data_IF_713530833894
#
_entry.id   IF_713530833894
#
_cell.length_a   1.000
_cell.length_b   1.000
_cell.length_c   1.000
_cell.angle_alpha   90.00
_cell.angle_beta   90.00
_cell.angle_gamma   90.00
#
_symmetry.space_group_name_H-M   'P 1'
#
loop_
_entity.id
_entity.type
_entity.pdbx_description
1 polymer ?
#
# COMPACT_ATOMS: atom_id res chain seq x y z
N UNK A 1 49.26 -10.44 -17.06
CA UNK A 1 48.42 -8.86 -17.09
C UNK A 1 47.72 -9.21 -18.16
N UNK A 2 47.29 -10.40 -18.99
CA UNK A 2 46.28 -10.91 -20.03
C UNK A 2 45.21 -11.24 -19.12
N UNK A 3 44.89 -11.64 -18.14
CA UNK A 3 43.94 -12.21 -17.34
C UNK A 3 42.16 -11.23 -16.95
N UNK A 4 42.70 -10.48 -16.60
CA UNK A 4 42.05 -9.29 -16.03
C UNK A 4 40.77 -8.51 -17.08
N UNK A 5 41.70 -8.14 -18.31
CA UNK A 5 41.07 -8.00 -19.23
C UNK A 5 40.25 -8.77 -20.18
N UNK A 6 40.51 -9.91 -20.25
CA UNK A 6 40.07 -10.98 -20.68
C UNK A 6 38.55 -11.36 -19.78
N UNK A 7 38.40 -10.77 -18.47
CA UNK A 7 37.58 -11.16 -17.56
C UNK A 7 36.40 -9.88 -17.79
N UNK A 8 37.07 -8.93 -17.79
CA UNK A 8 36.19 -7.77 -18.10
C UNK A 8 35.31 -7.46 -19.60
N UNK A 9 35.89 -8.14 -20.59
CA UNK A 9 35.13 -8.57 -21.96
C UNK A 9 34.22 -9.49 -21.69
N UNK A 10 34.92 -10.62 -20.64
CA UNK A 10 34.01 -11.83 -20.36
C UNK A 10 32.23 -11.34 -19.83
N UNK A 11 32.21 -10.47 -19.06
CA UNK A 11 31.22 -9.68 -17.80
C UNK A 11 30.49 -9.24 -18.75
N UNK A 12 30.78 -8.10 -19.46
CA UNK A 12 30.47 -7.01 -20.60
C UNK A 12 29.78 -8.02 -21.62
N UNK A 13 30.18 -8.96 -21.99
CA UNK A 13 29.49 -9.93 -22.98
C UNK A 13 28.33 -10.43 -22.33
N UNK A 14 28.67 -11.01 -20.95
CA UNK A 14 27.66 -11.66 -20.51
C UNK A 14 26.49 -10.30 -19.97
N UNK A 15 26.86 -9.25 -19.45
CA UNK A 15 25.68 -8.44 -19.41
C UNK A 15 24.85 -8.19 -20.86
N UNK A 16 25.80 -7.85 -21.51
CA UNK A 16 25.20 -8.01 -23.20
C UNK A 16 24.43 -9.05 -23.78
N UNK A 17 24.51 -10.48 -23.44
CA UNK A 17 23.51 -11.84 -23.59
C UNK A 17 21.89 -11.74 -22.82
N UNK A 18 22.49 -11.59 -21.74
CA UNK A 18 21.19 -11.19 -20.65
C UNK A 18 20.15 -9.96 -20.77
N UNK A 19 20.87 -8.88 -21.95
CA UNK A 19 20.29 -7.99 -22.42
C UNK A 19 19.08 -8.28 -23.46
N UNK A 20 19.46 -9.40 -24.48
CA UNK A 20 19.07 -9.62 -25.46
C UNK A 20 17.96 -10.80 -25.47
N UNK A 21 18.52 -11.72 -24.00
CA UNK A 21 17.33 -12.58 -23.50
C UNK A 21 16.05 -11.79 -23.31
N UNK A 22 15.94 -10.64 -22.37
CA UNK A 22 15.11 -9.74 -21.99
C UNK A 22 14.47 -8.88 -23.28
N UNK A 23 14.75 -8.04 -23.91
CA UNK A 23 14.23 -7.94 -25.26
C UNK A 23 13.87 -9.29 -26.18
N UNK A 24 14.32 -10.12 -26.06
CA UNK A 24 13.13 -11.09 -26.96
C UNK A 24 12.28 -11.56 -25.50
N UNK A 25 12.06 -11.48 -24.83
CA UNK A 25 11.10 -11.99 -23.84
C UNK A 25 9.82 -10.88 -24.30
N UNK A 26 10.41 -9.74 -24.01
CA UNK A 26 9.32 -8.85 -24.49
C UNK A 26 8.34 -8.41 -26.15
N UNK A 27 8.79 -9.63 -26.85
CA UNK A 27 8.84 -9.66 -28.28
C UNK A 27 9.36 -8.23 -29.26
N UNK A 28 10.89 -8.08 -28.97
CA UNK A 28 11.25 -7.28 -30.14
C UNK A 28 12.45 -8.26 -30.52
N UNK A 29 12.37 -9.25 -31.37
CA UNK A 29 13.57 -9.88 -31.59
C UNK A 29 14.69 -9.99 -32.71
N UNK A 30 14.88 -8.96 -32.80
CA UNK A 30 15.87 -8.96 -33.86
C UNK A 30 17.08 -8.82 -33.93
N UNK A 31 17.75 -9.06 -32.23
CA UNK A 31 19.19 -9.66 -31.17
C UNK A 31 19.13 -11.29 -31.49
N UNK A 32 17.82 -11.71 -31.60
CA UNK A 32 18.07 -13.11 -31.41
C UNK A 32 19.20 -14.21 -32.53
N UNK A 33 19.72 -13.69 -33.12
CA UNK A 33 20.47 -14.16 -34.30
C UNK A 33 21.75 -14.44 -33.70
N UNK A 34 21.99 -13.30 -32.29
CA UNK A 34 23.49 -13.26 -32.00
C UNK A 34 23.43 -14.12 -30.64
N UNK A 35 22.86 -14.69 -30.43
CA UNK A 35 22.97 -15.39 -28.81
C UNK A 35 23.77 -16.31 -28.67
N UNK A 36 23.31 -17.47 -29.70
CA UNK A 36 24.07 -18.60 -29.87
C UNK A 36 25.47 -18.34 -29.77
N UNK A 37 26.02 -17.72 -30.63
CA UNK A 37 27.35 -17.43 -30.67
C UNK A 37 28.00 -16.48 -29.41
N UNK A 38 27.04 -15.65 -28.63
CA UNK A 38 28.04 -15.13 -27.41
C UNK A 38 27.43 -15.76 -26.08
N UNK A 39 26.63 -16.81 -26.04
CA UNK A 39 26.48 -17.88 -24.96
C UNK A 39 27.22 -19.05 -25.10
N UNK A 40 28.25 -19.16 -26.14
CA UNK A 40 29.42 -20.41 -26.44
C UNK A 40 30.76 -19.59 -25.97
N UNK A 41 30.85 -18.31 -26.30
CA UNK A 41 32.02 -17.33 -25.61
C UNK A 41 32.23 -17.37 -24.23
N UNK A 42 30.99 -17.19 -23.74
CA UNK A 42 30.70 -17.08 -22.25
C UNK A 42 31.21 -18.40 -21.72
N UNK A 43 30.54 -19.48 -22.35
CA UNK A 43 31.12 -21.26 -21.40
C UNK A 43 32.55 -21.05 -21.50
N UNK A 44 33.53 -20.03 -22.89
CA UNK A 44 34.72 -20.40 -22.75
C UNK A 44 35.72 -19.55 -21.71
N UNK A 45 35.03 -18.59 -20.91
CA UNK A 45 35.70 -17.68 -20.19
C UNK A 45 35.87 -18.22 -18.76
N UNK A 46 37.38 -17.42 -18.09
CA UNK A 46 37.47 -18.28 -17.14
C UNK A 46 37.17 -18.06 -15.57
N UNK A 47 36.51 -18.90 -15.02
CA UNK A 47 35.86 -18.66 -13.75
C UNK A 47 36.44 -17.84 -12.32
N UNK A 48 36.36 -17.80 -11.90
CA UNK A 48 36.81 -16.62 -10.84
C UNK A 48 36.07 -17.77 -8.98
N UNK A 49 37.04 -18.05 -8.54
CA UNK A 49 36.65 -18.57 -7.23
C UNK A 49 36.04 -17.93 -6.09
N UNK A 50 35.09 -18.79 -5.32
CA UNK A 50 34.07 -17.62 -4.71
C UNK A 50 34.81 -17.06 -3.58
N UNK A 51 35.16 -15.72 -3.15
CA UNK A 51 35.41 -15.39 -2.28
C UNK A 51 34.34 -14.72 -1.37
N UNK A 52 34.40 -14.33 -0.40
CA UNK A 52 33.40 -14.21 0.48
C UNK A 52 32.81 -12.83 -0.04
N UNK A 53 31.77 -12.84 0.87
CA UNK A 53 30.63 -11.24 0.56
C UNK A 53 30.70 -10.13 1.66
N UNK A 54 30.68 -8.86 1.20
CA UNK A 54 30.47 -7.42 1.89
C UNK A 54 29.21 -7.24 1.57
N UNK A 55 28.82 -6.70 2.40
CA UNK A 55 27.11 -5.81 2.44
C UNK A 55 27.71 -4.35 1.95
N UNK A 56 27.48 -3.76 0.82
CA UNK A 56 27.31 -2.17 0.30
C UNK A 56 25.72 -1.20 1.00
N UNK A 57 25.78 -0.58 0.75
CA UNK A 57 24.61 0.30 1.12
C UNK A 57 24.05 1.42 -0.16
N UNK A 58 22.93 0.90 -0.71
CA UNK A 58 22.74 1.93 -1.84
C UNK A 58 21.28 2.36 -2.04
N UNK A 59 21.10 3.77 -2.11
CA UNK A 59 20.69 4.96 -3.28
C UNK A 59 20.25 5.21 -4.40
N UNK A 60 18.98 5.30 -4.85
CA UNK A 60 18.81 5.82 -6.04
C UNK A 60 17.57 6.63 -6.21
N UNK A 61 17.21 6.96 -7.68
CA UNK A 61 15.94 7.83 -7.67
C UNK A 61 14.86 6.54 -8.19
N UNK A 62 13.41 6.41 -8.25
CA UNK A 62 12.81 5.48 -8.79
C UNK A 62 12.63 5.88 -10.20
N UNK A 63 12.68 4.97 -11.29
CA UNK A 63 12.66 5.59 -12.22
C UNK A 63 13.72 6.29 -13.33
N UNK A 64 14.82 6.49 -12.74
CA UNK A 64 15.84 6.98 -13.48
C UNK A 64 16.91 6.33 -14.06
N UNK A 65 17.91 6.58 -14.83
CA UNK A 65 18.90 5.44 -15.90
C UNK A 65 19.78 5.16 -15.17
N UNK A 66 20.73 4.20 -15.90
CA UNK A 66 21.67 3.09 -15.51
C UNK A 66 22.87 4.37 -15.04
N UNK A 67 23.07 4.00 -13.98
CA UNK A 67 24.72 5.20 -13.76
C UNK A 67 24.53 6.43 -12.50
N UNK A 68 23.04 5.90 -11.63
CA UNK A 68 22.98 6.90 -11.09
C UNK A 68 22.37 6.24 -9.53
N UNK A 69 22.70 5.11 -9.77
CA UNK A 69 23.28 4.34 -7.71
C UNK A 69 24.31 5.06 -7.06
N UNK A 70 24.22 5.52 -6.25
CA UNK A 70 25.00 5.93 -5.11
C UNK A 70 25.11 4.90 -4.25
N UNK A 71 26.56 4.85 -3.88
CA UNK A 71 26.98 3.16 -2.70
C UNK A 71 27.55 3.89 -1.59
N UNK A 72 27.40 3.10 -0.45
CA UNK A 72 28.25 3.33 0.51
C UNK A 72 28.77 1.78 1.16
N UNK A 73 29.86 2.07 2.02
CA UNK A 73 30.84 1.19 2.80
C UNK A 73 30.18 0.46 4.01
N UNK A 74 28.80 2.05 4.65
CA UNK A 74 28.68 2.10 6.04
C UNK A 74 27.20 2.82 5.64
N UNK A 75 25.71 2.05 6.36
CA UNK A 75 24.41 2.19 5.98
C UNK A 75 24.53 4.18 6.70
N UNK A 76 25.63 4.24 7.98
CA UNK A 76 25.42 5.38 8.52
C UNK A 76 25.93 6.93 7.17
N UNK A 77 26.72 6.64 6.22
CA UNK A 77 27.24 7.70 5.18
C UNK A 77 25.85 7.49 4.21
N UNK A 78 24.72 7.35 4.26
CA UNK A 78 23.90 7.46 3.28
C UNK A 78 23.01 9.16 3.54
N UNK A 79 23.75 9.98 2.58
CA UNK A 79 23.49 11.35 3.07
C UNK A 79 21.88 11.82 3.48
N UNK A 80 20.98 12.12 4.27
CA UNK A 80 19.79 12.56 4.62
C UNK A 80 18.66 13.37 3.58
N UNK A 81 20.13 14.21 2.13
CA UNK A 81 19.25 14.90 1.44
C UNK A 81 18.83 13.89 0.25
N UNK A 82 18.80 12.16 0.48
CA UNK A 82 17.70 11.33 -0.59
C UNK A 82 16.75 11.15 0.57
N UNK A 83 16.42 11.56 1.34
CA UNK A 83 14.63 11.51 2.27
C UNK A 83 13.34 11.89 1.41
N UNK A 84 13.38 12.15 0.23
CA UNK A 84 12.74 12.36 -0.68
C UNK A 84 11.75 10.77 -1.38
N UNK A 85 10.46 10.83 -1.38
CA UNK A 85 9.91 9.89 -1.68
C UNK A 85 10.09 9.16 -3.18
N UNK A 86 10.72 10.32 -3.48
CA UNK A 86 11.28 9.46 -4.97
C UNK A 86 12.50 8.59 -4.43
N UNK A 87 13.37 8.12 -3.86
CA UNK A 87 14.37 7.39 -3.57
C UNK A 87 14.44 5.76 -3.00
N UNK A 88 14.69 5.51 -3.47
CA UNK A 88 15.02 3.77 -3.43
C UNK A 88 16.17 2.91 -2.69
N UNK A 89 15.99 2.92 -1.57
CA UNK A 89 17.25 2.19 -0.71
C UNK A 89 17.36 0.53 -0.41
N UNK A 90 18.46 0.29 -0.90
CA UNK A 90 18.70 -1.24 -0.91
C UNK A 90 20.02 -1.83 -0.34
N UNK A 91 20.29 -2.69 -0.02
CA UNK A 91 21.28 -3.56 0.66
C UNK A 91 21.71 -4.61 -0.23
N UNK A 92 23.53 -4.64 -0.92
CA UNK A 92 23.27 -5.42 -1.74
C UNK A 92 24.33 -6.13 -1.00
N UNK A 93 24.65 -7.21 -1.54
CA UNK A 93 25.96 -8.48 -1.05
C UNK A 93 27.33 -8.91 -2.48
N UNK A 94 28.10 -7.97 -1.74
CA UNK A 94 29.02 -8.20 -3.30
C UNK A 94 30.37 -8.86 -2.52
N UNK A 95 31.29 -9.56 -3.59
CA UNK A 95 32.36 -9.65 -3.26
C UNK A 95 32.97 -8.85 -2.80
N UNK A 96 33.92 -9.66 -1.38
CA UNK A 96 34.85 -9.02 -0.64
C UNK A 96 35.90 -8.18 -1.55
N UNK A 97 36.36 -9.01 -2.30
CA UNK A 97 37.01 -8.02 -3.29
C UNK A 97 36.53 -7.21 -4.26
N UNK A 98 35.68 -6.86 -4.75
CA UNK A 98 35.04 -6.24 -5.70
C UNK A 98 35.90 -4.76 -6.22
N UNK A 99 36.01 -4.10 -6.66
CA UNK A 99 36.35 -2.84 -7.06
C UNK A 99 35.31 -2.09 -7.52
N UNK A 100 35.68 -0.89 -7.10
CA UNK A 100 34.35 0.29 -6.86
C UNK A 100 33.54 0.15 -8.27
N UNK A 101 34.12 -0.09 -9.37
CA UNK A 101 34.06 -0.41 -10.79
C UNK A 101 32.92 -1.45 -10.70
N UNK A 102 32.75 -2.32 -10.20
CA UNK A 102 32.41 -3.77 -10.17
C UNK A 102 31.21 -3.75 -9.23
N UNK A 103 31.48 -3.14 -8.00
CA UNK A 103 30.79 -2.22 -7.35
C UNK A 103 29.54 -1.40 -7.68
N UNK A 104 29.92 -0.54 -8.33
CA UNK A 104 28.83 0.30 -9.27
C UNK A 104 27.90 -0.61 -10.14
N UNK A 105 28.58 -1.14 -11.06
CA UNK A 105 27.86 -1.92 -12.06
C UNK A 105 27.16 -2.85 -11.33
N UNK A 106 27.29 -3.67 -10.06
CA UNK A 106 26.18 -4.47 -9.51
C UNK A 106 25.22 -3.52 -9.14
N UNK A 107 25.62 -2.83 -8.31
CA UNK A 107 24.68 -1.32 -7.84
C UNK A 107 23.15 -0.85 -8.92
N UNK A 108 24.00 -0.63 -10.22
CA UNK A 108 23.20 -0.38 -11.26
C UNK A 108 21.90 -1.52 -11.71
N UNK A 109 22.55 -2.69 -11.69
CA UNK A 109 21.53 -3.77 -12.39
C UNK A 109 20.91 -4.09 -11.34
N UNK A 110 21.25 -4.04 -9.87
CA UNK A 110 20.28 -4.33 -8.80
C UNK A 110 19.44 -3.39 -8.59
N UNK A 111 19.56 -2.14 -8.57
CA UNK A 111 18.50 -0.96 -9.11
C UNK A 111 17.28 -1.22 -9.94
N UNK A 112 18.22 -1.59 -10.84
CA UNK A 112 17.20 -1.63 -12.57
C UNK A 112 15.84 -3.00 -12.24
N UNK A 113 16.74 -3.98 -11.98
CA UNK A 113 15.92 -5.52 -11.72
C UNK A 113 14.94 -5.14 -10.77
N UNK A 114 15.49 -4.11 -9.60
CA UNK A 114 14.13 -4.13 -8.51
C UNK A 114 13.05 -2.88 -9.03
N UNK A 115 13.15 -2.04 -10.26
CA UNK A 115 12.19 -1.77 -10.89
C UNK A 115 11.30 -2.72 -11.53
N UNK A 116 11.35 -4.05 -11.80
CA UNK A 116 10.45 -4.83 -12.29
C UNK A 116 10.69 -6.23 -11.29
N UNK A 117 10.41 -6.03 -10.44
CA UNK A 117 10.25 -6.75 -9.20
C UNK A 117 10.80 -7.83 -9.16
N UNK A 118 11.79 -8.37 -9.60
CA UNK A 118 12.60 -9.48 -10.33
C UNK A 118 13.16 -10.12 -9.15
N UNK A 119 13.02 -10.58 -8.08
CA UNK A 119 13.50 -11.09 -7.15
C UNK A 119 14.32 -11.59 -7.09
N UNK A 120 16.05 -10.89 -6.58
CA UNK A 120 17.07 -11.58 -6.05
C UNK A 120 17.33 -11.70 -4.33
N UNK A 121 17.81 -13.14 -4.38
CA UNK A 121 17.96 -12.66 -2.80
C UNK A 121 19.00 -12.42 -2.23
N UNK A 122 20.16 -12.07 -3.33
CA UNK A 122 21.14 -11.01 -2.68
C UNK A 122 20.92 -9.52 -2.68
N UNK A 123 19.95 -9.14 -3.07
CA UNK A 123 19.66 -7.69 -3.03
C UNK A 123 18.18 -7.91 -1.60
N UNK A 124 18.78 -6.79 -0.97
CA UNK A 124 17.25 -6.56 0.12
C UNK A 124 17.55 -5.24 0.59
N UNK A 125 15.50 -5.01 0.17
CA UNK A 125 14.94 -4.06 -0.39
C UNK A 125 15.37 -3.33 1.43
N UNK A 126 16.17 -2.36 1.67
CA UNK A 126 16.17 -1.69 2.69
C UNK A 126 14.69 -0.72 3.00
N UNK A 127 13.85 -0.55 4.17
CA UNK A 127 12.48 0.46 3.77
C UNK A 127 13.76 1.41 4.50
N UNK A 128 12.95 2.53 3.50
CA UNK A 128 13.76 4.32 4.28
C UNK A 128 13.99 4.33 5.87
N UNK A 129 15.11 5.50 6.40
CA UNK A 129 15.50 5.45 7.79
C UNK A 129 14.78 5.76 8.90
N UNK A 130 13.54 5.44 8.74
CA UNK A 130 12.41 5.73 9.74
C UNK A 130 11.37 3.92 9.51
N UNK A 131 11.79 3.21 11.02
CA UNK A 131 10.94 2.25 11.38
C UNK A 131 9.35 2.14 10.69
N UNK A 132 8.82 3.19 10.89
CA UNK A 132 7.28 3.07 10.50
C UNK A 132 7.26 4.18 9.60
N UNK A 133 6.03 3.27 8.59
CA UNK A 133 5.98 4.50 7.41
C UNK A 133 5.24 5.34 8.37
N UNK A 134 5.59 7.21 7.65
CA UNK A 134 5.38 8.17 8.13
C UNK A 134 3.59 8.53 7.59
N UNK A 135 2.67 8.79 8.40
CA UNK A 135 1.87 8.96 8.33
C UNK A 135 1.24 10.60 7.81
N UNK A 136 0.49 10.77 6.59
CA UNK A 136 -0.03 12.03 6.25
C UNK A 136 -0.41 12.98 7.14
N UNK A 137 0.03 14.25 7.17
CA UNK A 137 -1.14 15.18 8.12
C UNK A 137 -0.80 16.24 6.99
N UNK A 138 -2.01 17.43 7.57
CA UNK A 138 -1.72 19.01 7.16
C UNK A 138 -1.53 19.51 8.42
N UNK A 139 -0.08 20.54 7.95
CA UNK A 139 0.78 21.31 8.77
C UNK A 139 0.02 22.53 7.99
N UNK A 140 -0.74 23.64 9.44
CA UNK A 140 -1.26 24.17 9.58
C UNK A 140 -0.20 25.78 10.03
N UNK A 141 0.06 26.27 9.34
CA UNK A 141 0.58 28.00 9.91
C UNK A 141 -0.37 28.72 10.14
N UNK A 142 -0.42 29.08 11.75
CA UNK A 142 -1.65 30.04 12.58
C UNK A 142 -0.74 31.57 11.80
N UNK A 143 -1.45 32.45 11.29
CA UNK A 143 -1.02 33.53 11.41
C UNK A 143 -2.00 34.52 11.78
N UNK A 144 -1.63 36.32 11.99
CA UNK A 144 -2.71 37.12 12.15
C UNK A 144 -3.23 37.62 11.34
N UNK A 145 -2.77 37.17 9.85
CA UNK A 145 -3.88 37.00 8.90
C UNK A 145 -4.25 35.93 8.08
N UNK A 146 -4.25 34.87 8.88
CA UNK A 146 -4.59 34.20 8.25
C UNK A 146 -4.31 32.72 8.11
N UNK A 147 -4.63 31.37 8.03
CA UNK A 147 -4.14 30.02 8.57
C UNK A 147 -3.83 29.36 6.74
N UNK A 148 -2.28 28.60 6.56
CA UNK A 148 -1.81 28.23 5.70
C UNK A 148 -2.03 26.83 6.25
N UNK A 149 -1.95 26.07 5.10
CA UNK A 149 -2.05 24.74 4.97
C UNK A 149 -1.19 24.00 4.14
N UNK A 150 0.00 23.18 4.90
CA UNK A 150 0.93 22.34 3.48
C UNK A 150 0.52 21.23 3.75
N UNK A 151 0.06 20.06 2.99
CA UNK A 151 0.82 18.53 3.21
C UNK A 151 2.38 17.98 3.86
N UNK A 152 2.07 16.89 4.80
CA UNK A 152 3.55 16.98 5.76
C UNK A 152 3.09 15.42 6.17
N UNK A 153 3.97 15.05 7.27
CA UNK A 153 4.42 13.73 7.09
C UNK A 153 4.37 13.55 8.65
N UNK A 154 4.04 12.90 9.54
CA UNK A 154 4.38 12.85 11.01
C UNK A 154 4.84 11.37 11.07
N UNK A 155 5.82 10.92 11.78
CA UNK A 155 6.78 9.60 12.38
C UNK A 155 6.39 9.70 13.60
N UNK A 156 5.10 8.56 13.62
CA UNK A 156 4.77 7.98 15.51
C UNK A 156 5.61 8.12 15.98
N UNK A 157 6.93 7.30 15.85
CA UNK A 157 7.89 6.54 16.83
C UNK A 157 8.30 7.92 17.25
N UNK A 158 8.84 8.93 16.93
CA UNK A 158 9.76 9.90 17.09
C UNK A 158 9.37 11.21 17.70
N UNK A 159 7.84 11.41 17.24
CA UNK A 159 7.11 13.05 16.97
C UNK A 159 7.25 13.72 15.79
N UNK A 160 8.40 13.74 15.37
CA UNK A 160 9.07 14.38 13.73
C UNK A 160 8.10 14.53 12.64
N UNK A 161 7.79 16.10 12.87
CA UNK A 161 6.91 16.29 11.05
C UNK A 161 8.44 16.89 10.19
N UNK A 162 7.88 16.21 8.81
CA UNK A 162 8.68 16.14 7.49
C UNK A 162 7.98 16.22 6.45
N UNK A 163 8.79 16.84 5.33
CA UNK A 163 8.69 16.59 4.27
C UNK A 163 6.60 17.21 4.35
N UNK A 164 7.14 18.91 4.32
CA UNK A 164 6.50 19.37 4.46
C UNK A 164 5.98 20.42 3.08
N UNK A 165 4.99 20.54 2.46
CA UNK A 165 5.04 20.76 0.83
C UNK A 165 5.24 22.58 0.88
N UNK A 166 6.39 22.58 0.38
CA UNK A 166 6.24 24.54 0.26
C UNK A 166 5.94 24.16 -0.64
N UNK A 167 4.27 24.55 -0.38
CA UNK A 167 3.11 25.24 -1.59
C UNK A 167 3.57 26.80 -1.35
N UNK A 168 4.33 27.38 -2.58
CA UNK A 168 4.52 28.57 -3.01
C UNK A 168 5.35 29.67 -1.74
N UNK A 169 6.39 30.34 -2.56
CA UNK A 169 6.80 31.45 -2.06
C UNK A 169 6.09 32.22 -1.35
N UNK A 170 6.56 33.14 -0.54
CA UNK A 170 6.83 34.89 -0.27
C UNK A 170 5.17 35.02 0.65
N UNK A 171 5.07 34.93 1.52
CA UNK A 171 4.07 35.57 2.35
C UNK A 171 5.42 35.63 3.54
N UNK A 172 5.39 37.04 3.63
CA UNK A 172 6.28 37.87 4.78
C UNK A 172 5.13 37.87 6.05
N UNK A 173 5.40 36.66 6.08
CA UNK A 173 4.10 36.84 7.60
C UNK A 173 5.13 37.36 8.65
N UNK A 174 4.39 38.17 9.21
CA UNK A 174 4.67 39.58 9.95
C UNK A 174 4.96 39.30 11.61
N UNK A 175 3.65 37.88 12.01
CA UNK A 175 3.55 37.47 13.27
C UNK A 175 3.11 36.27 13.03
N UNK A 176 3.86 35.50 13.28
CA UNK A 176 3.49 33.70 13.68
C UNK A 176 3.27 33.59 15.19
N UNK A 177 1.70 33.31 14.78
CA UNK A 177 1.15 32.72 16.06
C UNK A 177 1.31 31.61 16.74
N UNK A 178 0.77 30.28 15.71
CA UNK A 178 0.89 28.84 16.24
C UNK A 178 1.06 28.31 15.18
N UNK A 179 2.14 26.83 15.15
CA UNK A 179 2.05 25.97 14.24
C UNK A 179 1.66 24.51 14.53
N UNK A 180 1.21 24.12 13.87
CA UNK A 180 -0.09 22.63 14.10
C UNK A 180 -0.03 21.90 13.60
N UNK A 181 -0.13 20.25 13.15
CA UNK A 181 -0.80 19.73 12.57
C UNK A 181 -2.07 18.97 12.59
N UNK A 182 -2.62 19.14 11.62
CA UNK A 182 -4.35 18.64 11.77
C UNK A 182 -4.19 17.61 11.59
N UNK A 183 -4.63 15.91 12.32
CA UNK A 183 -4.86 14.42 12.31
C UNK A 183 -6.12 14.42 12.45
N UNK A 184 -6.67 14.12 11.48
CA UNK A 184 -8.51 13.71 11.30
C UNK A 184 -8.79 15.28 11.76
N UNK A 185 -9.87 14.90 12.43
CA UNK A 185 -10.05 16.56 12.92
C UNK A 185 -9.73 17.29 14.25
N UNK A 186 -8.78 16.71 14.61
CA UNK A 186 -7.66 17.00 16.08
C UNK A 186 -6.31 17.94 15.85
N UNK A 187 -6.05 19.26 15.63
CA UNK A 187 -5.24 20.26 15.59
C UNK A 187 -4.27 19.84 16.82
N UNK A 188 -2.99 19.40 16.96
CA UNK A 188 -1.88 19.28 17.69
C UNK A 188 -0.56 20.59 17.23
N UNK A 189 -0.49 20.74 18.72
CA UNK A 189 0.75 21.84 18.29
C UNK A 189 2.25 21.44 18.16
N UNK A 190 2.68 21.42 17.37
CA UNK A 190 4.31 21.43 17.57
C UNK A 190 5.46 22.35 17.63
N UNK A 191 6.32 22.00 18.20
CA UNK A 191 7.71 22.60 18.30
C UNK A 191 8.54 22.55 17.81
N UNK A 192 9.37 23.58 17.57
CA UNK A 192 10.48 23.47 16.81
C UNK A 192 11.72 23.29 17.66
N UNK A 193 12.09 21.73 17.30
CA UNK A 193 13.74 21.64 17.78
C UNK A 193 15.17 22.19 16.89
N UNK A 194 16.15 22.62 17.73
CA UNK A 194 17.17 23.16 16.95
C UNK A 194 16.75 23.99 15.41
N UNK A 195 15.86 24.53 15.41
CA UNK A 195 14.98 25.63 14.81
C UNK A 195 14.87 25.64 13.30
N UNK A 196 14.63 24.32 12.89
CA UNK A 196 14.69 23.84 11.85
C UNK A 196 13.71 22.55 12.18
N UNK A 197 13.24 22.12 13.17
CA UNK A 197 12.91 20.61 13.05
C UNK A 197 11.72 20.68 13.55
N UNK A 198 10.55 19.90 13.20
CA UNK A 198 9.13 20.19 14.08
C UNK A 198 8.63 18.85 15.18
N UNK A 199 8.47 19.20 16.23
CA UNK A 199 8.06 18.06 16.65
C UNK A 199 7.08 18.06 17.55
N UNK A 200 5.79 16.94 17.69
CA UNK A 200 4.72 16.70 18.67
C UNK A 200 4.88 16.10 19.95
N UNK A 201 4.17 16.97 20.75
CA UNK A 201 4.64 16.67 22.11
C UNK A 201 4.75 14.79 22.44
N UNK A 202 5.53 14.55 23.80
CA UNK A 202 5.20 12.94 23.66
C UNK A 202 4.22 12.79 24.20
N UNK A 203 3.75 13.06 24.92
CA UNK A 203 1.31 13.11 25.26
C UNK A 203 0.64 13.32 24.51
N UNK A 204 0.75 14.60 23.57
CA UNK A 204 0.12 14.04 22.09
C UNK A 204 0.42 12.83 21.62
N UNK A 205 1.63 12.70 20.93
CA UNK A 205 1.68 11.56 20.82
C UNK A 205 1.40 10.02 21.14
N UNK A 206 1.95 10.25 22.18
CA UNK A 206 0.97 9.20 23.16
C UNK A 206 -0.77 8.67 23.28
N UNK A 207 -1.24 9.90 23.40
CA UNK A 207 -3.00 9.91 23.06
C UNK A 207 -3.07 9.72 21.56
N UNK A 208 -2.19 9.80 20.37
CA UNK A 208 -2.30 9.82 19.30
C UNK A 208 -2.57 7.94 19.19
N UNK A 209 -1.49 7.52 19.70
CA UNK A 209 -0.89 5.74 20.05
C UNK A 209 -1.66 5.29 20.64
N UNK A 210 -2.18 5.87 21.76
CA UNK A 210 -3.72 5.55 22.74
C UNK A 210 -4.83 5.30 22.33
N UNK A 211 -5.38 5.93 20.75
CA UNK A 211 -7.05 5.86 20.55
C UNK A 211 -7.36 4.45 19.65
N UNK A 212 -7.74 3.59 20.76
CA UNK A 212 -8.50 2.38 20.50
C UNK A 212 -7.80 1.29 19.56
N UNK A 213 -8.04 -0.05 19.14
CA UNK A 213 -8.04 -0.68 18.11
C UNK A 213 -8.79 -0.55 16.77
N UNK A 214 -8.86 -0.07 15.92
CA UNK A 214 -9.67 -0.45 14.79
C UNK A 214 -9.58 -2.33 14.92
N UNK A 215 -10.72 -2.63 15.45
CA UNK A 215 -11.00 -4.18 15.47
C UNK A 215 -11.49 -4.67 14.06
N UNK A 216 -10.19 -4.85 13.01
CA UNK A 216 -11.22 -4.80 11.59
C UNK A 216 -10.87 -5.95 11.93
N UNK A 217 -11.91 -7.08 11.66
CA UNK A 217 -11.78 -8.28 11.44
C UNK A 217 -11.12 -8.88 10.07
N UNK A 218 -10.71 -9.87 10.13
CA UNK A 218 -9.79 -10.59 8.61
C UNK A 218 -11.42 -11.50 7.83
N UNK A 219 -11.09 -10.74 6.88
CA UNK A 219 -12.44 -10.51 5.63
C UNK A 219 -13.16 -9.59 5.63
N UNK A 220 -12.67 -8.75 6.57
CA UNK A 220 -13.75 -7.24 6.59
C UNK A 220 -13.66 -6.66 5.47
N UNK A 221 -14.19 -6.04 4.76
CA UNK A 221 -13.89 -5.25 3.46
C UNK A 221 -13.82 -3.95 4.29
N UNK A 222 -12.91 -2.89 3.44
CA UNK A 222 -12.88 -1.47 4.19
C UNK A 222 -12.52 -0.72 2.98
N UNK A 223 -12.74 0.72 3.17
CA UNK A 223 -11.73 1.91 2.31
C UNK A 223 -10.58 1.87 3.06
N UNK A 224 -9.68 2.21 2.70
CA UNK A 224 -7.85 2.42 2.59
C UNK A 224 -7.54 3.68 1.60
N UNK A 225 -7.03 4.17 2.45
CA UNK A 225 -5.85 5.62 1.67
C UNK A 225 -5.13 5.08 1.01
N UNK A 226 -4.97 5.01 -0.24
CA UNK A 226 -3.99 4.39 -0.80
C UNK A 226 -3.29 5.21 -1.93
N UNK A 227 -1.90 6.34 -1.63
CA UNK A 227 -1.33 6.66 -2.99
C UNK A 227 -2.02 8.28 -3.21
N UNK A 228 -3.16 8.80 -1.80
CA UNK A 228 -3.78 9.65 -1.71
C UNK A 228 -5.27 9.62 -2.32
N UNK A 229 -6.06 8.37 -3.33
CA UNK A 229 -6.61 7.96 -3.11
C UNK A 229 -7.92 7.31 -2.94
N UNK A 230 -9.38 6.83 -2.37
CA UNK A 230 -9.76 5.86 -1.73
C UNK A 230 -9.72 4.73 -1.96
N UNK A 231 -9.42 3.77 -2.27
CA UNK A 231 -9.63 2.46 -2.62
C UNK A 231 -10.24 1.68 -1.66
N UNK A 232 -10.47 0.21 -2.45
CA UNK A 232 -11.53 -0.65 -1.61
C UNK A 232 -10.92 -2.14 -1.20
N UNK A 233 -11.01 -3.06 -0.43
CA UNK A 233 -10.16 -4.30 -0.10
C UNK A 233 -10.74 -4.21 0.82
N UNK A 234 -10.15 -5.97 1.40
CA UNK A 234 -10.17 -6.93 2.06
C UNK A 234 -8.94 -7.35 2.80
N UNK A 235 -9.49 -7.38 4.57
CA UNK A 235 -8.70 -7.42 5.52
C UNK A 235 -7.87 -8.84 5.36
N UNK A 236 -6.80 -9.16 5.19
CA UNK A 236 -6.18 -10.38 5.27
C UNK A 236 -5.85 -10.61 6.51
N UNK A 237 -5.25 -10.13 7.38
CA UNK A 237 -4.60 -10.26 8.75
C UNK A 237 -4.30 -8.39 9.52
N UNK A 238 -4.28 -8.65 10.71
CA UNK A 238 -3.58 -8.05 11.63
C UNK A 238 -2.17 -8.22 12.24
N UNK A 239 -1.48 -7.00 12.16
CA UNK A 239 0.07 -7.03 12.48
C UNK A 239 -0.23 -5.83 13.71
N UNK A 240 -0.96 -7.03 14.92
CA UNK A 240 -0.87 -6.36 15.89
C UNK A 240 0.26 -5.50 16.66
N UNK A 241 0.99 -5.91 16.15
CA UNK A 241 3.14 -5.30 17.20
C UNK A 241 2.76 -4.10 16.16
N UNK A 242 2.31 -3.40 15.09
CA UNK A 242 3.24 -2.43 14.14
C UNK A 242 1.55 -1.28 13.78
N UNK A 243 0.40 -2.12 14.63
CA UNK A 243 -1.05 -1.21 14.21
C UNK A 243 -0.78 -1.11 12.16
N UNK A 244 -0.42 -1.98 11.81
CA UNK A 244 -0.49 -2.36 10.51
C UNK A 244 -1.58 -3.31 10.01
N UNK A 245 -2.22 -3.36 9.30
CA UNK A 245 -3.46 -3.90 8.69
C UNK A 245 -3.19 -4.44 7.10
N UNK A 246 -3.13 -5.52 6.68
CA UNK A 246 -2.92 -6.33 5.87
C UNK A 246 -4.07 -6.49 5.01
N UNK A 247 -4.17 -5.85 3.74
CA UNK A 247 -5.50 -5.46 3.04
C UNK A 247 -5.23 -5.89 1.45
N UNK A 248 -5.68 -6.66 0.90
CA UNK A 248 -5.97 -7.24 0.02
C UNK A 248 -7.10 -6.37 -1.58
N UNK A 249 -5.70 -5.32 -2.22
CA UNK A 249 -6.43 -4.55 -3.02
C UNK A 249 -5.99 -5.41 -4.48
N UNK A 250 -7.49 -5.16 -5.36
CA UNK A 250 -7.20 -5.81 -6.82
C UNK A 250 -6.23 -7.02 -6.72
N UNK A 251 -6.68 -8.05 -6.16
CA UNK A 251 -5.90 -9.42 -5.92
C UNK A 251 -4.44 -9.16 -5.25
N UNK A 252 -3.92 -7.78 -5.30
CA UNK A 252 -2.50 -7.62 -4.38
C UNK A 252 -2.86 -6.83 -2.53
N UNK A 253 -1.79 -7.80 -2.10
CA UNK A 253 -1.49 -7.54 -0.48
C UNK A 253 -0.63 -6.51 -0.51
N UNK A 254 -1.27 -5.44 0.30
CA UNK A 254 -0.95 -4.35 1.08
C UNK A 254 -0.89 -4.52 2.42
N UNK A 255 0.58 -3.63 3.01
CA UNK A 255 0.65 -3.44 4.27
C UNK A 255 -0.22 -1.79 4.52
N UNK A 256 -1.09 -1.85 5.54
CA UNK A 256 -1.78 -0.27 5.63
C UNK A 256 -1.56 0.34 6.95
N UNK A 257 -1.15 1.38 7.68
CA UNK A 257 -1.84 1.86 9.02
C UNK A 257 -2.99 1.73 9.42
N UNK A 258 -3.36 1.70 10.45
CA UNK A 258 -4.84 1.71 10.72
C UNK A 258 -5.02 3.18 10.42
N UNK A 259 -4.24 4.54 10.45
CA UNK A 259 -4.74 5.82 10.16
C UNK A 259 -5.21 5.35 8.64
N UNK A 260 -4.66 4.67 7.65
CA UNK A 260 -5.13 4.70 6.37
C UNK A 260 -6.31 3.78 6.14
N UNK A 261 -6.54 3.13 7.07
CA UNK A 261 -8.32 2.20 7.33
C UNK A 261 -9.09 3.20 7.59
N UNK A 262 -9.84 3.33 6.21
CA UNK A 262 -11.36 4.45 6.53
C UNK A 262 -12.29 3.25 7.55
N UNK A 263 -13.42 3.79 6.94
CA UNK A 263 -14.75 3.12 7.74
C UNK A 263 -14.69 1.82 6.84
N UNK A 264 -15.20 0.67 7.99
CA UNK A 264 -15.75 -0.56 7.47
C UNK A 264 -16.92 -0.60 6.32
N UNK A 265 -16.71 -1.42 5.48
CA UNK A 265 -17.93 -1.38 4.19
C UNK A 265 -19.20 -2.59 4.46
N UNK A 266 -20.47 -2.10 4.12
CA UNK A 266 -21.73 -2.71 4.24
C UNK A 266 -21.70 -3.42 2.63
N UNK A 267 -22.11 -3.96 2.66
CA UNK A 267 -22.83 -4.15 0.78
C UNK A 267 -23.63 -3.02 0.21
N UNK A 268 -24.53 -2.30 1.52
CA UNK A 268 -25.17 -1.43 1.16
C UNK A 268 -24.09 -0.19 0.54
N UNK A 269 -23.61 0.54 1.84
CA UNK A 269 -22.17 1.24 1.80
C UNK A 269 -21.82 0.98 -0.07
N UNK A 270 -21.30 -0.02 0.00
CA UNK A 270 -20.40 -0.36 -1.39
C UNK A 270 -21.66 -0.33 -2.73
N UNK A 271 -22.48 -0.63 -2.67
CA UNK A 271 -23.55 -0.24 -4.00
C UNK A 271 -23.62 1.36 -4.02
N UNK A 272 -23.86 1.90 -3.01
CA UNK A 272 -24.01 3.85 -2.98
C UNK A 272 -23.10 4.15 -3.61
N UNK A 273 -21.82 3.55 -3.46
CA UNK A 273 -20.46 4.40 -4.10
C UNK A 273 -20.59 4.06 -5.80
N UNK A 274 -21.44 3.33 -6.19
CA UNK A 274 -21.17 2.92 -8.16
C UNK A 274 -22.72 2.20 -8.06
N UNK A 275 -23.56 3.52 -8.04
CA UNK A 275 -24.96 3.89 -8.39
C UNK A 275 -25.60 3.67 -9.85
N UNK A 276 -24.07 3.68 -10.73
CA UNK A 276 -24.46 3.33 -12.08
C UNK A 276 -24.47 1.90 -12.58
N UNK A 277 -25.06 1.21 -13.18
CA UNK A 277 -24.88 0.55 -13.76
C UNK A 277 -23.67 -0.21 -14.33
N UNK A 278 -22.77 -0.94 -14.27
CA UNK A 278 -21.13 -1.26 -14.88
C UNK A 278 -19.81 -0.22 -14.46
N UNK A 279 -20.51 0.62 -13.43
CA UNK A 279 -19.59 1.46 -13.32
C UNK A 279 -18.65 1.13 -11.74
N UNK A 280 -19.14 0.19 -11.40
CA UNK A 280 -18.41 -0.70 -10.18
C UNK A 280 -17.25 -1.79 -10.55
N UNK A 281 -15.99 -1.60 -10.52
CA UNK A 281 -14.73 -2.43 -11.15
C UNK A 281 -14.95 -4.14 -10.48
N UNK A 282 -14.69 -4.90 -11.43
CA UNK A 282 -14.98 -6.31 -11.21
C UNK A 282 -14.69 -6.83 -10.20
N UNK A 283 -12.82 -6.61 -9.30
CA UNK A 283 -12.69 -6.41 -8.01
C UNK A 283 -13.31 -6.37 -7.06
N UNK A 284 -14.14 -4.87 -7.08
CA UNK A 284 -15.15 -4.58 -5.97
C UNK A 284 -16.33 -4.94 -6.16
N UNK A 285 -16.86 -5.90 -7.39
CA UNK A 285 -17.83 -6.81 -7.64
C UNK A 285 -17.44 -7.72 -6.96
N UNK A 286 -16.46 -8.20 -6.74
CA UNK A 286 -16.26 -9.83 -6.36
C UNK A 286 -16.81 -9.28 -4.70
N UNK A 287 -15.69 -8.26 -4.42
CA UNK A 287 -15.88 -7.95 -2.95
C UNK A 287 -17.67 -8.02 -2.60
N UNK A 288 -18.10 -7.49 -3.09
CA UNK A 288 -19.74 -7.16 -2.85
C UNK A 288 -20.50 -8.30 -2.95
N UNK A 289 -20.03 -8.97 -3.90
CA UNK A 289 -20.72 -10.69 -2.96
C UNK A 289 -20.32 -11.86 -2.28
N UNK A 290 -18.99 -11.15 -1.65
CA UNK A 290 -18.22 -11.68 -0.29
C UNK A 290 -19.13 -11.13 0.91
N UNK A 291 -19.12 -9.66 0.98
CA UNK A 291 -19.65 -8.98 1.66
C UNK A 291 -21.32 -9.28 1.67
N UNK A 292 -22.32 -9.41 1.05
CA UNK A 292 -23.12 -10.05 1.34
C UNK A 292 -23.57 -11.28 1.55
N UNK A 293 -22.73 -12.25 1.34
CA UNK A 293 -22.51 -13.88 1.65
C UNK A 293 -22.03 -13.61 3.02
N UNK A 294 -20.97 -13.37 3.11
CA UNK A 294 -20.52 -12.76 4.92
C UNK A 294 -21.76 -12.24 6.19
N UNK A 295 -22.53 -11.04 5.68
CA UNK A 295 -23.78 -10.50 6.27
C UNK A 295 -25.03 -11.57 5.96
N UNK A 296 -25.06 -12.25 5.12
CA UNK A 296 -26.49 -13.09 5.38
C UNK A 296 -26.29 -14.24 5.95
N UNK A 297 -24.29 -14.80 5.95
CA UNK A 297 -23.92 -15.68 7.18
C UNK A 297 -24.46 -15.83 8.13
N UNK A 298 -23.85 -14.35 8.81
CA UNK A 298 -24.24 -13.62 10.21
C UNK A 298 -25.66 -13.56 10.45
N UNK A 299 -26.92 -13.22 9.61
CA UNK A 299 -27.93 -13.62 9.97
C UNK A 299 -28.36 -14.68 10.00
N UNK A 300 -27.89 -15.80 9.24
CA UNK A 300 -28.31 -16.86 9.65
C UNK A 300 -28.09 -17.90 10.65
N UNK A 301 -27.11 -17.21 11.29
CA UNK A 301 -26.66 -17.73 12.42
C UNK A 301 -27.15 -17.40 13.52
N UNK A 302 -27.64 -16.26 13.42
CA UNK A 302 -28.85 -15.24 14.87
C UNK A 302 -29.96 -16.34 14.52
N UNK A 303 -30.98 -15.85 15.99
CA UNK A 303 -31.86 -16.45 16.24
C UNK A 303 -32.95 -15.92 15.61
N UNK A 304 -33.02 -14.47 15.64
CA UNK A 304 -34.25 -13.84 14.54
C UNK A 304 -33.23 -12.88 13.90
N UNK A 305 -34.01 -12.38 12.81
CA UNK A 305 -33.58 -11.40 11.91
C UNK A 305 -34.43 -9.89 12.19
N UNK A 306 -33.92 -9.18 13.14
CA UNK A 306 -35.00 -7.24 13.39
C UNK A 306 -34.28 -6.53 12.14
N UNK A 307 -35.44 -5.39 11.49
CA UNK A 307 -35.59 -4.83 11.12
C UNK A 307 -33.90 -3.72 10.78
N UNK A 308 -33.82 -3.49 11.86
CA UNK A 308 -32.34 -3.09 12.23
C UNK A 308 -30.69 -4.24 11.02
N UNK A 309 -30.91 -5.00 10.95
CA UNK A 309 -30.23 -6.10 10.41
C UNK A 309 -30.50 -6.12 8.95
N UNK A 310 -31.54 -5.42 8.56
CA UNK A 310 -31.93 -5.30 7.10
C UNK A 310 -31.20 -3.73 6.71
N UNK A 311 -31.32 -2.77 7.41
CA UNK A 311 -30.86 -1.89 6.95
C UNK A 311 -29.97 -1.38 6.33
N UNK A 312 -28.57 -2.19 7.16
CA UNK A 312 -27.23 -1.79 6.16
C UNK A 312 -26.70 -2.75 5.21
N UNK A 313 -28.07 -3.95 4.84
CA UNK A 313 -27.55 -4.85 3.36
C UNK A 313 -28.30 -3.44 1.92
N UNK A 314 -27.66 -4.26 1.13
CA UNK A 314 -27.98 -3.91 -0.27
C UNK A 314 -29.56 -4.71 -0.40
N UNK A 315 -29.51 -4.10 -2.01
CA UNK A 315 -30.78 -4.95 -2.41
C UNK A 315 -30.54 -6.36 -2.82
N UNK A 316 -29.27 -6.70 -3.05
CA UNK A 316 -29.16 -8.21 -3.35
C UNK A 316 -29.06 -9.22 -2.02
N UNK A 317 -28.32 -8.56 -1.09
CA UNK A 317 -28.21 -9.06 0.17
C UNK A 317 -29.35 -9.22 1.10
N UNK A 318 -30.82 -8.36 0.75
CA UNK A 318 -32.08 -8.27 0.94
C UNK A 318 -32.78 -9.01 0.63
N UNK A 319 -32.73 -9.15 -0.92
CA UNK A 319 -33.36 -10.42 -1.82
C UNK A 319 -33.09 -11.64 -1.45
N UNK A 320 -31.66 -11.71 -1.20
CA UNK A 320 -31.55 -13.27 -0.27
C UNK A 320 -31.89 -13.88 1.23
N UNK A 321 -32.07 -12.84 2.15
CA UNK A 321 -32.58 -13.12 2.71
C UNK A 321 -33.92 -12.73 3.13
N UNK A 322 -34.98 -12.58 2.17
CA UNK A 322 -36.12 -12.34 1.90
C UNK A 322 -36.96 -13.57 1.32
N UNK A 323 -35.56 -14.74 0.36
CA UNK A 323 -35.74 -16.06 -0.01
C UNK A 323 -35.67 -17.32 0.68
N UNK A 324 -34.52 -17.02 1.93
CA UNK A 324 -33.42 -17.89 2.43
C UNK A 324 -33.54 -17.66 3.97
N UNK A 325 -34.11 -16.89 4.36
CA UNK A 325 -34.45 -16.16 6.10
C UNK A 325 -35.80 -16.13 6.58
N UNK A 326 -36.81 -15.25 5.64
CA UNK A 326 -37.63 -14.89 6.14
C UNK A 326 -38.31 -16.01 6.96
N UNK A 327 -38.39 -16.88 6.87
CA UNK A 327 -39.38 -17.75 8.46
C UNK A 327 -38.27 -17.02 9.89
N UNK A 328 -37.43 -16.83 9.75
CA UNK A 328 -36.28 -16.25 11.07
C UNK A 328 -36.84 -14.94 11.12
N UNK A 329 -37.02 -14.11 10.30
CA UNK A 329 -37.53 -12.13 10.49
C UNK A 329 -38.78 -12.62 11.72
N UNK A 330 -38.58 -11.85 12.29
CA UNK A 330 -39.55 -11.17 12.97
C UNK A 330 -40.22 -10.21 12.32
N UNK A 331 -41.95 -9.94 12.52
CA UNK A 331 -42.62 -9.48 12.19
C UNK A 331 -42.40 -8.29 11.41
N UNK A 332 -41.95 -7.66 11.87
CA UNK A 332 -41.67 -6.00 11.35
C UNK A 332 -40.59 -6.44 10.29
N UNK A 333 -39.88 -7.02 10.58
CA UNK A 333 -38.59 -7.05 9.20
C UNK A 333 -39.68 -8.14 8.23
N UNK A 334 -40.12 -9.14 8.30
CA UNK A 334 -41.32 -9.29 7.28
C UNK A 334 -42.03 -8.66 6.58
N UNK A 335 -42.35 -7.51 6.94
CA UNK A 335 -43.17 -6.64 6.91
C UNK A 335 -42.33 -5.41 6.22
N UNK A 336 -41.42 -5.29 6.77
CA UNK A 336 -40.16 -4.30 5.64
C UNK A 336 -39.64 -4.81 4.96
N UNK A 337 -39.60 -6.41 4.76
CA UNK A 337 -39.00 -6.93 3.30
C UNK A 337 -40.23 -6.63 2.51
N UNK A 338 -41.48 -7.06 2.44
CA UNK A 338 -42.71 -7.23 1.91
C UNK A 338 -42.85 -5.93 0.91
N UNK A 339 -42.44 -4.34 1.73
CA UNK A 339 -42.71 -3.24 1.42
C UNK A 339 -41.07 -2.65 1.00
N UNK A 340 -40.47 -3.46 0.65
CA UNK A 340 -39.00 -2.70 0.21
C UNK A 340 -39.24 -2.00 -1.54
N UNK A 341 -38.45 -1.10 -1.08
CA UNK A 341 -38.28 -0.32 -2.28
C UNK A 341 -38.25 -0.65 -3.80
N UNK A 342 -37.15 -2.41 -3.48
CA UNK A 342 -36.88 -2.85 -4.79
C UNK A 342 -37.79 -4.11 -5.27
N UNK A 343 -38.64 -4.41 -6.15
CA UNK A 343 -39.41 -5.30 -6.90
C UNK A 343 -38.80 -6.40 -6.73
N UNK A 344 -37.76 -6.78 -7.23
CA UNK A 344 -36.91 -8.17 -7.06
C UNK A 344 -36.97 -9.10 -5.34
N UNK A 345 -37.16 -7.73 -4.27
CA UNK A 345 -36.72 -7.69 -2.76
C UNK A 345 -38.55 -8.27 -2.35
N UNK A 346 -39.48 -7.66 -2.89
CA UNK A 346 -40.99 -7.69 -2.45
C UNK A 346 -41.42 -9.15 -3.10
N UNK A 347 -40.67 -9.83 -4.54
CA UNK A 347 -41.20 -10.43 -5.38
C UNK A 347 -40.77 -11.71 -4.26
N UNK A 348 -39.17 -12.08 -3.63
CA UNK A 348 -39.05 -12.99 -3.19
C UNK A 348 -40.04 -13.05 -1.86
N UNK A 349 -39.88 -11.96 -1.00
CA UNK A 349 -40.88 -11.99 0.65
C UNK A 349 -42.32 -12.95 0.05
N UNK A 350 -42.70 -11.96 -1.01
CA UNK A 350 -44.23 -12.33 -1.03
C UNK A 350 -44.38 -14.64 -1.58
N UNK A 351 -43.05 -15.06 -1.97
CA UNK A 351 -42.94 -16.04 -2.33
C UNK A 351 -42.62 -16.80 -0.93
N UNK A 352 -41.31 -16.48 -0.64
CA UNK A 352 -41.47 -16.86 0.68
C UNK A 352 -42.59 -17.36 1.90
N UNK A 353 -43.15 -15.75 1.77
CA UNK A 353 -44.33 -15.75 2.85
C UNK A 353 -45.35 -17.00 2.70
N UNK A 354 -45.83 -17.32 1.43
CA UNK A 354 -46.50 -17.90 0.88
C UNK A 354 -46.06 -19.55 1.12
N UNK A 355 -44.72 -19.96 1.02
CA UNK A 355 -44.55 -20.89 1.78
C UNK A 355 -44.31 -21.24 3.22
N UNK A 356 -44.78 -20.49 3.95
CA UNK A 356 -44.64 -20.32 5.15
C UNK A 356 -46.05 -20.63 5.75
N UNK A 357 -47.25 -20.30 5.24
CA UNK A 357 -48.58 -20.80 5.74
C UNK A 357 -48.68 -22.12 5.41
N UNK A 358 -48.76 -22.82 5.99
CA UNK A 358 -49.07 -24.51 5.58
C UNK A 358 -50.46 -24.51 4.69
N UNK A 359 -50.21 -25.07 3.89
CA UNK A 359 -51.36 -25.80 2.79
C UNK A 359 -52.68 -25.98 3.58
N UNK A 360 -53.23 -24.99 3.77
CA UNK A 360 -54.98 -25.03 5.08
C UNK A 360 -56.35 -26.28 3.96
#
# INVERSE_FOLDING_TARGET
MNSNFAHDVSQCLLQAVERVKIANAEGDPILSAWLPGAEALLKQAPKRAPAGTKTVYCVTFEGESFGCVNWYHDAANRPEAYLGDDHVFFDLDVPEGATKEEIGSLADLAAWEMWYDVGRPDCRRVPPKFPNYPIEVRFACICEEGTTRSRAKLDLESGYVFAIDASDQDVRLKKLLAETIEVGSKAISVSRRDGVRYFVSPEDLRELKEQRPLACEPGAVVEVDFHGEIAVGSVKAQIGALNVVVVNVAGTDYGFHRLQIGRAMTSKLLAEKYPEKGSMPHHVTCLLYQLRESEVGRLSRSSEVAVADLQDLDRGARAVVASMLFGKCSKDARNFLLNDEHSHVRSCAVISQSELVPAT
#
